data_IF_974222545286
#
_entry.id   IF_974222545286
#
_cell.length_a   1.000
_cell.length_b   1.000
_cell.length_c   1.000
_cell.angle_alpha   90.00
_cell.angle_beta   90.00
_cell.angle_gamma   90.00
#
_symmetry.space_group_name_H-M   'P 1'
#
loop_
_entity.id
_entity.type
_entity.pdbx_description
1 polymer ?
#
# COMPACT_ATOMS: atom_id res chain seq x y z
N UNK A 1 12.64 -15.05 1.95
CA UNK A 1 12.98 -14.08 2.41
C UNK A 1 12.79 -12.97 1.98
N UNK A 2 12.66 -12.67 0.87
CA UNK A 2 12.26 -11.18 0.61
C UNK A 2 10.48 -10.64 0.76
N UNK A 3 9.99 -11.76 0.71
CA UNK A 3 8.76 -11.18 1.02
C UNK A 3 8.00 -10.25 1.81
N UNK A 4 8.67 -10.51 3.14
CA UNK A 4 7.92 -10.08 4.37
C UNK A 4 8.72 -8.94 4.26
N UNK A 5 9.81 -8.60 4.23
CA UNK A 5 10.90 -7.35 3.38
C UNK A 5 9.79 -6.46 3.16
N UNK A 6 9.75 -6.58 1.36
CA UNK A 6 8.46 -6.06 0.80
C UNK A 6 7.10 -5.63 1.43
N UNK A 7 6.55 -6.37 2.08
CA UNK A 7 5.10 -6.25 2.51
C UNK A 7 5.76 -5.19 3.76
N UNK A 8 6.13 -5.43 4.36
CA UNK A 8 6.72 -4.17 5.64
C UNK A 8 6.94 -3.05 4.89
N UNK A 9 7.59 -2.80 3.81
CA UNK A 9 8.29 -1.26 3.02
C UNK A 9 6.97 -0.95 2.58
N UNK A 10 6.12 -1.62 1.90
CA UNK A 10 4.55 -1.69 1.41
C UNK A 10 4.10 -0.89 2.63
N UNK A 11 3.77 -1.28 3.46
CA UNK A 11 2.83 -1.22 4.31
C UNK A 11 3.45 0.66 5.19
N UNK A 12 4.76 0.08 5.23
CA UNK A 12 5.36 1.44 5.82
C UNK A 12 4.88 2.82 4.74
N UNK A 13 5.19 2.68 3.50
CA UNK A 13 5.10 3.58 2.41
C UNK A 13 3.98 3.95 2.75
N UNK A 14 2.70 2.96 2.03
CA UNK A 14 1.17 3.11 2.85
C UNK A 14 0.64 4.19 3.70
N UNK A 15 0.97 3.69 4.95
CA UNK A 15 1.06 4.71 6.06
C UNK A 15 1.49 6.38 6.03
N UNK A 16 2.18 6.27 5.66
CA UNK A 16 2.90 7.29 5.11
C UNK A 16 2.42 8.43 4.24
N UNK A 17 1.42 7.60 3.53
CA UNK A 17 1.14 8.41 1.97
C UNK A 17 -0.11 8.98 2.59
N UNK A 18 -0.86 7.88 3.60
CA UNK A 18 -2.46 8.42 4.22
C UNK A 18 -2.13 9.90 4.75
N UNK A 19 -0.72 9.46 5.74
CA UNK A 19 -0.69 10.79 6.78
C UNK A 19 -0.61 12.03 6.01
N UNK A 20 0.36 11.70 5.31
CA UNK A 20 1.01 13.04 4.01
C UNK A 20 -0.50 13.65 3.32
N UNK A 21 -1.08 12.82 2.72
CA UNK A 21 -1.75 13.18 2.20
C UNK A 21 -3.26 13.66 2.85
N UNK A 22 -3.09 13.95 4.07
CA UNK A 22 -3.89 14.28 5.25
C UNK A 22 -5.96 13.92 4.50
N UNK A 23 -5.55 12.51 4.18
CA UNK A 23 -6.10 12.05 3.69
C UNK A 23 -7.87 11.85 4.61
N UNK A 24 -8.82 12.78 4.51
CA UNK A 24 -9.88 13.29 5.44
C UNK A 24 -10.57 12.27 6.04
N UNK A 25 -10.99 11.37 4.63
CA UNK A 25 -12.08 10.03 4.60
C UNK A 25 -11.03 9.51 3.97
N UNK A 26 -10.05 8.88 5.26
CA UNK A 26 -9.69 7.67 4.98
C UNK A 26 -11.01 6.37 5.46
N UNK A 27 -12.19 6.01 5.79
CA UNK A 27 -13.44 5.58 5.37
C UNK A 27 -13.03 4.74 3.83
N UNK A 28 -12.76 5.90 2.89
CA UNK A 28 -12.38 5.17 1.24
C UNK A 28 -11.40 4.49 1.27
N UNK A 29 -10.80 4.42 2.42
CA UNK A 29 -9.11 2.96 2.36
C UNK A 29 -9.58 1.92 3.40
N UNK A 30 -10.08 0.95 2.86
CA UNK A 30 -9.42 -0.41 3.28
C UNK A 30 -8.78 -1.83 3.22
N UNK A 31 -8.29 -2.14 4.44
CA UNK A 31 -7.00 -3.06 3.93
C UNK A 31 -7.56 -4.58 4.64
N UNK A 32 -7.93 -5.36 3.95
CA UNK A 32 -7.90 -6.56 4.08
C UNK A 32 -7.11 -7.56 4.25
N UNK A 33 -7.54 -8.72 4.93
CA UNK A 33 -6.27 -10.44 4.15
C UNK A 33 -7.03 -10.85 3.07
N UNK A 34 -6.56 -11.02 2.24
CA UNK A 34 -7.25 -12.00 0.89
C UNK A 34 -6.32 -13.00 1.05
N UNK A 35 -7.40 -14.53 1.31
CA UNK A 35 -6.75 -15.53 1.13
C UNK A 35 -6.19 -16.21 -0.28
N UNK A 36 -5.01 -15.92 -0.63
CA UNK A 36 -4.36 -15.95 -2.40
C UNK A 36 -3.58 -17.53 -2.02
N UNK A 37 -4.29 -18.95 -1.88
CA UNK A 37 -4.04 -20.03 -2.13
C UNK A 37 -3.38 -20.55 -0.28
N UNK A 38 -1.71 -21.03 -0.34
CA UNK A 38 -1.98 -21.15 0.81
C UNK A 38 -1.36 -19.74 1.77
N UNK A 39 -1.16 -18.85 1.26
CA UNK A 39 -0.92 -17.31 1.74
C UNK A 39 -1.80 -16.63 2.01
N UNK A 40 -1.62 -16.04 3.32
CA UNK A 40 -3.02 -14.37 3.14
C UNK A 40 -2.02 -13.79 2.85
N UNK A 41 -2.76 -12.90 1.97
CA UNK A 41 -1.91 -11.39 1.32
C UNK A 41 -2.73 -9.90 2.11
N UNK A 42 -2.28 -9.24 2.27
CA UNK A 42 -2.84 -8.24 3.05
C UNK A 42 -2.67 -7.03 1.49
N UNK A 43 -3.91 -6.63 1.33
CA UNK A 43 -4.42 -6.17 0.27
C UNK A 43 -5.25 -4.67 0.62
N UNK A 44 -4.87 -3.64 -0.26
CA UNK A 44 -5.10 -2.07 0.30
C UNK A 44 -5.79 -1.62 -0.93
N UNK A 45 -7.40 -1.36 -0.44
CA UNK A 45 -8.05 -1.13 -1.71
C UNK A 45 -8.80 0.90 -1.64
N UNK A 46 -8.65 0.90 -2.42
CA UNK A 46 -8.82 3.12 -2.26
C UNK A 46 -10.47 2.76 -3.32
N UNK A 47 -11.22 3.32 -2.94
CA UNK A 47 -12.40 3.81 -3.37
C UNK A 47 -12.58 4.16 -4.35
N UNK A 48 -11.24 5.57 -4.26
CA UNK A 48 -10.95 6.74 -5.22
C UNK A 48 -9.57 6.42 -5.89
N UNK A 49 -10.32 6.24 -7.49
CA UNK A 49 -9.04 6.02 -8.52
C UNK A 49 -8.21 6.76 -8.58
N UNK A 50 -8.33 8.26 -7.88
CA UNK A 50 -6.91 9.13 -8.26
C UNK A 50 -6.53 8.83 -7.21
N UNK A 51 -6.63 8.47 -5.91
CA UNK A 51 -5.60 8.42 -4.72
C UNK A 51 -5.16 6.61 -4.88
N UNK A 52 -5.69 5.81 -5.37
CA UNK A 52 -5.19 5.07 -5.91
C UNK A 52 -3.73 4.94 -6.58
N UNK A 53 -3.95 5.69 -7.93
CA UNK A 53 -2.94 6.19 -8.80
C UNK A 53 -2.11 7.04 -8.37
N UNK A 54 -2.28 7.94 -7.48
CA UNK A 54 -1.34 8.56 -6.87
C UNK A 54 -0.32 7.88 -6.05
N UNK A 55 -1.54 6.61 -4.87
CA UNK A 55 -0.27 5.63 -4.42
C UNK A 55 0.47 4.70 -5.08
N UNK A 56 0.28 4.45 -5.85
CA UNK A 56 0.58 3.71 -7.11
C UNK A 56 2.07 4.17 -7.63
N UNK A 57 1.85 5.63 -8.10
CA UNK A 57 3.07 6.36 -8.79
C UNK A 57 4.11 6.82 -7.48
N UNK A 58 3.27 6.94 -6.65
CA UNK A 58 4.34 6.76 -4.62
C UNK A 58 5.29 5.85 -4.42
N UNK A 59 4.33 4.75 -4.34
CA UNK A 59 4.97 3.34 -4.21
C UNK A 59 6.23 2.87 -5.45
N UNK A 60 5.98 3.15 -6.75
CA UNK A 60 6.57 2.97 -7.83
C UNK A 60 7.97 3.47 -7.58
N UNK A 61 8.44 4.79 -7.26
CA UNK A 61 9.13 5.61 -7.18
C UNK A 61 10.33 5.17 -5.56
N UNK A 62 9.34 5.11 -4.67
CA UNK A 62 9.79 4.28 -3.61
C UNK A 62 10.39 3.17 -3.40
N UNK A 63 9.83 2.23 -4.13
CA UNK A 63 9.99 0.61 -4.46
C UNK A 63 11.63 0.12 -5.01
N UNK A 64 11.91 1.61 -6.36
CA UNK A 64 12.87 1.91 -7.05
C UNK A 64 14.09 2.35 -5.57
N UNK A 65 13.87 3.38 -5.36
CA UNK A 65 14.70 3.70 -4.32
C UNK A 65 15.19 2.91 -3.00
N UNK A 66 14.60 2.03 -3.15
CA UNK A 66 14.74 0.64 -1.43
C UNK A 66 15.77 -0.57 -2.53
N UNK A 67 15.53 -0.56 -3.72
CA UNK A 67 16.37 -1.53 -4.74
C UNK A 67 15.07 -2.88 -4.31
N UNK A 68 13.92 -3.09 -4.38
CA UNK A 68 13.31 -4.22 -4.27
C UNK A 68 12.25 -4.04 -5.91
#
# INVERSE_FOLDING_TARGET
MSTESESDAFFGAFFKFVEAASIQDTDAISVRSDPAGDHLTKVVTFEDEMQADQFKTYWTQRRRWLGL
#
